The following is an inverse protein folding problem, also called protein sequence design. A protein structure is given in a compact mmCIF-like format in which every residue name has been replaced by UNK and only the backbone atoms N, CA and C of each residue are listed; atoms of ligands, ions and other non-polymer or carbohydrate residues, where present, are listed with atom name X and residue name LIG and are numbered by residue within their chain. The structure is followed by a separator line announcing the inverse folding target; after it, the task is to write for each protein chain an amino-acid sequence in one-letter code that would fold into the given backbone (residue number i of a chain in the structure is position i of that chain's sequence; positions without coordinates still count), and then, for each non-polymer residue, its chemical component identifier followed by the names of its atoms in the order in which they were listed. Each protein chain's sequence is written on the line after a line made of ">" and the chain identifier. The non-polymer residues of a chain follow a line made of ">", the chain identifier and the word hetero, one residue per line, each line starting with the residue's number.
data_IF_974902918932
#
_entry.id   IF_974902918932
#
_cell.length_a   1.000
_cell.length_b   1.000
_cell.length_c   1.000
_cell.angle_alpha   90.00
_cell.angle_beta   90.00
_cell.angle_gamma   90.00
#
_symmetry.space_group_name_H-M   'P 1'
#
loop_
_entity.id
_entity.type
_entity.pdbx_description
1 polymer ?
#
# COMPACT_ATOMS: atom_id res chain seq x y z
N UNK A 1 8.69 8.46 -27.76
CA UNK A 1 8.80 7.66 -26.43
C UNK A 1 8.16 7.67 -25.08
N UNK A 2 7.53 8.91 -24.94
CA UNK A 2 6.60 8.89 -23.68
C UNK A 2 5.37 7.96 -23.43
N UNK A 3 5.16 7.38 -24.69
CA UNK A 3 3.82 6.83 -24.57
C UNK A 3 4.55 5.20 -24.24
N UNK A 4 5.34 4.63 -25.17
CA UNK A 4 5.84 3.51 -24.56
C UNK A 4 6.13 2.86 -23.38
N UNK A 5 6.70 3.69 -22.52
CA UNK A 5 7.25 3.60 -21.00
C UNK A 5 6.22 3.69 -20.23
N UNK A 6 4.97 4.29 -20.27
CA UNK A 6 3.37 4.00 -19.68
C UNK A 6 3.03 2.59 -19.70
N UNK A 7 2.69 2.66 -21.13
CA UNK A 7 2.64 1.05 -21.60
C UNK A 7 2.96 0.09 -21.03
N UNK A 8 4.51 -0.17 -20.91
CA UNK A 8 5.34 -1.10 -20.56
C UNK A 8 5.25 -1.53 -18.52
N UNK A 9 4.86 -0.12 -18.09
CA UNK A 9 5.26 -0.14 -16.71
C UNK A 9 3.38 -0.76 -16.15
N UNK A 10 2.33 -0.38 -16.74
CA UNK A 10 1.25 -1.09 -16.64
C UNK A 10 1.26 -2.54 -16.67
N UNK A 11 2.07 -2.98 -17.82
CA UNK A 11 1.98 -4.37 -18.08
C UNK A 11 2.71 -5.30 -16.78
N UNK A 12 3.76 -4.70 -16.48
CA UNK A 12 4.77 -5.13 -15.37
C UNK A 12 4.01 -5.25 -13.85
N UNK A 13 3.32 -4.04 -13.39
CA UNK A 13 2.35 -4.21 -12.80
C UNK A 13 1.09 -5.73 -12.51
N UNK A 14 0.79 -5.68 -13.97
CA UNK A 14 -0.35 -6.44 -14.22
C UNK A 14 0.15 -7.94 -14.04
N UNK A 15 1.57 -8.38 -14.57
CA UNK A 15 1.94 -9.64 -14.69
C UNK A 15 2.54 -9.64 -13.34
N UNK A 16 2.79 -8.43 -12.16
CA UNK A 16 3.44 -9.19 -10.93
C UNK A 16 2.49 -9.47 -9.58
N UNK A 17 0.96 -9.20 -9.89
CA UNK A 17 -0.46 -9.18 -9.38
C UNK A 17 -0.76 -10.69 -9.88
N UNK A 18 -0.30 -10.80 -11.47
CA UNK A 18 -1.34 -12.37 -12.06
C UNK A 18 -0.02 -12.94 -11.26
N UNK A 19 1.33 -12.75 -11.52
CA UNK A 19 2.32 -14.17 -10.69
C UNK A 19 2.37 -14.40 -9.32
N UNK A 20 1.27 -13.43 -8.46
CA UNK A 20 1.10 -13.42 -6.84
C UNK A 20 -0.22 -14.71 -7.00
N UNK A 21 -1.35 -14.25 -8.21
CA UNK A 21 -2.33 -15.28 -8.06
C UNK A 21 -2.18 -16.44 -8.38
N UNK A 22 -1.16 -17.01 -9.56
CA UNK A 22 -0.53 -18.07 -10.22
C UNK A 22 0.30 -19.14 -8.50
N UNK A 23 0.67 -18.18 -7.94
CA UNK A 23 1.73 -18.76 -6.57
C UNK A 23 0.73 -18.99 -5.19
N UNK A 24 -0.95 -18.35 -5.35
CA UNK A 24 -1.85 -19.09 -4.72
C UNK A 24 -2.77 -20.20 -5.27
N UNK A 25 -2.27 -21.26 -5.93
CA UNK A 25 -2.95 -22.13 -6.36
C UNK A 25 -2.09 -23.23 -6.79
N UNK A 26 -1.44 -23.60 -5.53
CA UNK A 26 -1.10 -25.20 -6.24
C UNK A 26 -1.85 -25.99 -5.49
N UNK A 27 -2.39 -27.03 -6.53
CA UNK A 27 -3.51 -28.28 -6.14
C UNK A 27 -2.73 -29.23 -5.46
N UNK A 28 -3.31 -29.50 -3.69
CA UNK A 28 -2.55 -30.77 -3.55
C UNK A 28 -3.87 -31.58 -4.04
N UNK A 29 -3.79 -32.65 -4.84
CA UNK A 29 -4.05 -33.87 -5.57
C UNK A 29 -3.20 -35.02 -5.49
N UNK A 30 -3.02 -36.07 -4.73
CA UNK A 30 -2.73 -37.51 -4.83
C UNK A 30 -3.52 -37.77 -3.60
N UNK A 31 -4.69 -38.57 -3.63
CA UNK A 31 -5.49 -39.43 -3.89
C UNK A 31 -4.97 -41.17 -2.72
N UNK A 32 -6.10 -41.33 -2.64
CA UNK A 32 -6.73 -42.69 -3.05
C UNK A 32 -8.37 -42.77 -1.55
N UNK A 33 -9.09 -43.15 -2.42
CA UNK A 33 -10.34 -44.20 -1.84
C UNK A 33 -10.01 -45.21 -1.45
N UNK A 34 -10.53 -46.42 -0.59
CA UNK A 34 -12.17 -46.51 0.16
C UNK A 34 -12.78 -47.58 0.34
N UNK A 35 -13.20 -47.70 1.57
CA UNK A 35 -14.00 -48.33 2.31
C UNK A 35 -14.01 -50.06 2.74
N UNK A 36 -14.37 -49.96 4.28
CA UNK A 36 -14.92 -51.32 4.36
C UNK A 36 -14.57 -52.42 4.66
N UNK A 37 -14.29 -53.48 5.46
CA UNK A 37 -15.46 -54.86 5.55
C UNK A 37 -14.82 -55.27 7.19
N UNK A 38 -16.14 -55.28 7.84
CA UNK A 38 -15.69 -56.21 9.31
C UNK A 38 -15.91 -57.63 8.70
N UNK A 39 -15.21 -58.74 10.23
CA UNK A 39 -15.70 -59.52 10.83
C UNK A 39 -14.40 -60.41 11.49
N UNK A 40 -14.57 -60.86 12.37
CA UNK A 40 -13.86 -62.08 13.22
C UNK A 40 -14.46 -62.89 12.76
N UNK A 41 -14.14 -64.23 12.17
CA UNK A 41 -14.25 -65.44 12.73
C UNK A 41 -13.18 -66.36 11.70
N UNK A 42 -12.23 -66.46 12.44
CA UNK A 42 -11.44 -68.44 12.01
C UNK A 42 -10.03 -68.54 13.13
N UNK A 43 -10.51 -67.85 14.55
CA UNK A 43 -9.31 -68.17 14.77
C UNK A 43 -9.54 -69.90 15.11
N UNK A 44 -8.34 -70.86 15.03
CA UNK A 44 -7.78 -72.36 15.26
C UNK A 44 -8.41 -72.80 14.03
N UNK A 45 -7.22 -72.86 13.51
CA UNK A 45 -6.91 -74.43 12.79
C UNK A 45 -5.45 -74.17 11.66
N UNK A 46 -4.65 -73.30 11.69
CA UNK A 46 -3.35 -73.01 11.80
C UNK A 46 -2.04 -72.80 12.43
N UNK A 47 -2.12 -73.36 13.68
CA UNK A 47 -0.73 -73.54 14.85
C UNK A 47 -0.09 -74.88 15.11
N UNK A 48 -0.62 -75.55 13.68
CA UNK A 48 0.61 -76.87 13.36
C UNK A 48 1.20 -76.95 12.12
N UNK A 49 1.16 -76.04 10.99
CA UNK A 49 2.09 -75.92 10.06
C UNK A 49 2.65 -74.69 9.87
N UNK A 50 3.27 -74.21 11.20
CA UNK A 50 4.00 -72.81 11.31
C UNK A 50 5.31 -73.02 11.40
N UNK A 51 5.64 -73.95 11.73
CA UNK A 51 7.12 -74.72 12.34
C UNK A 51 8.07 -75.18 11.58
N UNK A 52 7.96 -75.34 10.76
CA UNK A 52 8.44 -75.78 9.08
C UNK A 52 9.17 -74.63 8.02
N UNK A 53 8.03 -73.51 8.22
CA UNK A 53 8.09 -72.43 8.14
C UNK A 53 9.00 -70.91 8.18
N UNK A 54 8.81 -71.13 9.97
CA UNK A 54 9.71 -70.06 10.77
C UNK A 54 10.82 -69.78 10.11
N UNK A 55 12.04 -70.52 10.20
CA UNK A 55 13.22 -70.72 10.17
C UNK A 55 13.42 -70.02 8.48
N UNK A 56 12.67 -69.98 7.16
CA UNK A 56 12.75 -69.44 6.01
C UNK A 56 11.94 -67.83 6.23
N UNK A 57 11.16 -67.76 7.43
CA UNK A 57 10.40 -66.40 7.19
C UNK A 57 10.70 -65.01 8.33
N UNK A 58 11.74 -66.23 9.32
CA UNK A 58 12.46 -64.86 10.17
C UNK A 58 14.10 -64.27 9.11
N UNK A 59 14.63 -65.16 8.17
CA UNK A 59 15.73 -64.83 7.56
C UNK A 59 15.01 -63.70 6.66
N UNK A 60 13.16 -63.90 6.01
CA UNK A 60 13.00 -63.19 4.99
C UNK A 60 12.83 -61.92 5.57
N UNK A 61 12.05 -61.79 6.93
CA UNK A 61 11.34 -60.41 7.84
C UNK A 61 12.87 -59.88 8.10
N UNK A 62 13.79 -60.35 8.70
CA UNK A 62 15.20 -59.79 8.50
C UNK A 62 15.98 -58.72 7.55
N UNK A 63 15.58 -59.58 6.36
CA UNK A 63 15.92 -58.86 5.00
C UNK A 63 14.68 -57.68 4.31
N UNK A 64 13.37 -57.75 4.86
CA UNK A 64 12.72 -56.79 4.72
C UNK A 64 13.05 -55.37 5.91
N UNK A 65 13.08 -56.01 6.95
CA UNK A 65 13.41 -54.84 7.56
C UNK A 65 14.64 -53.89 7.08
N UNK A 66 15.83 -54.48 7.21
CA UNK A 66 17.01 -54.07 6.73
C UNK A 66 16.69 -52.85 5.12
N UNK A 67 16.03 -53.85 4.20
CA UNK A 67 15.53 -52.86 3.23
C UNK A 67 14.36 -51.09 3.17
N UNK A 68 13.80 -51.84 4.43
CA UNK A 68 12.87 -50.18 5.03
C UNK A 68 13.68 -49.52 5.92
N UNK A 69 14.71 -50.16 6.25
CA UNK A 69 15.75 -48.98 7.28
C UNK A 69 16.43 -48.08 5.70
N UNK A 70 17.36 -48.74 5.04
CA UNK A 70 17.54 -48.20 3.83
C UNK A 70 16.69 -47.26 3.58
N UNK A 71 15.58 -47.60 2.72
CA UNK A 71 14.83 -46.99 2.46
C UNK A 71 14.35 -45.28 3.21
N UNK A 72 14.27 -45.65 4.45
CA UNK A 72 14.01 -44.53 5.16
C UNK A 72 15.45 -43.34 5.61
N UNK A 73 16.47 -43.97 5.11
CA UNK A 73 18.16 -43.08 5.23
C UNK A 73 17.70 -42.40 4.09
N UNK A 74 17.49 -42.87 2.64
CA UNK A 74 17.43 -42.59 1.49
C UNK A 74 16.90 -41.28 1.81
N UNK A 75 15.43 -41.16 2.03
CA UNK A 75 14.25 -40.48 1.67
C UNK A 75 15.05 -39.05 2.76
N UNK A 76 15.52 -39.34 3.90
CA UNK A 76 16.23 -38.58 5.43
C UNK A 76 17.05 -38.10 4.29
N UNK A 77 17.94 -38.60 3.65
CA UNK A 77 19.04 -37.75 2.92
C UNK A 77 18.72 -36.89 1.55
N UNK A 78 17.32 -37.39 1.16
CA UNK A 78 17.12 -36.64 0.00
C UNK A 78 15.48 -35.31 0.97
N UNK A 79 15.43 -35.59 1.89
CA UNK A 79 14.60 -33.93 2.52
C UNK A 79 15.55 -33.42 3.11
N UNK A 80 16.95 -33.62 3.58
CA UNK A 80 18.17 -33.06 4.06
C UNK A 80 18.73 -32.30 2.83
N UNK A 81 18.96 -32.49 1.18
CA UNK A 81 19.49 -32.45 0.06
C UNK A 81 18.36 -30.98 -0.51
N UNK A 82 16.44 -31.70 0.01
CA UNK A 82 15.91 -30.60 -0.81
C UNK A 82 15.82 -29.21 0.29
N UNK A 83 15.95 -29.50 1.39
CA UNK A 83 16.20 -28.58 2.55
C UNK A 83 17.25 -27.70 1.83
N UNK A 84 18.18 -28.18 1.98
CA UNK A 84 19.30 -27.64 1.87
C UNK A 84 19.26 -26.36 0.48
N UNK A 85 18.51 -26.59 -0.74
CA UNK A 85 18.81 -26.36 -1.79
C UNK A 85 17.33 -25.35 -1.78
N UNK A 86 16.19 -25.86 -0.96
CA UNK A 86 15.48 -24.59 -0.64
C UNK A 86 15.71 -23.59 0.25
N UNK A 87 16.54 -23.38 1.26
CA UNK A 87 17.33 -22.74 2.27
C UNK A 87 18.27 -21.95 1.31
N UNK A 88 19.00 -22.29 0.33
CA UNK A 88 20.02 -21.69 -0.19
C UNK A 88 19.40 -20.75 -1.80
N UNK A 89 18.30 -20.97 -1.91
CA UNK A 89 17.19 -20.87 -3.09
C UNK A 89 16.96 -19.22 -2.34
N UNK A 90 16.20 -19.45 -0.96
CA UNK A 90 15.38 -18.56 -0.28
C UNK A 90 16.35 -17.02 0.20
N UNK A 91 17.72 -17.87 0.40
CA UNK A 91 19.60 -17.08 0.52
C UNK A 91 19.38 -16.31 -0.38
N UNK A 92 19.66 -16.72 -1.66
CA UNK A 92 19.73 -16.20 -3.24
C UNK A 92 18.40 -15.02 -3.25
N UNK A 93 17.22 -15.26 -2.96
CA UNK A 93 16.07 -14.47 -3.14
C UNK A 93 16.12 -12.84 -1.69
N UNK A 94 16.71 -14.12 -0.84
CA UNK A 94 16.56 -12.56 -0.07
C UNK A 94 17.80 -11.47 -0.18
N UNK A 95 18.74 -11.94 -0.64
CA UNK A 95 19.93 -11.39 -1.49
C UNK A 95 19.48 -10.15 -2.47
N UNK A 96 18.53 -10.91 -3.39
CA UNK A 96 18.19 -10.16 -4.61
C UNK A 96 17.33 -9.14 -4.29
N UNK A 97 16.48 -9.30 -3.44
CA UNK A 97 15.70 -8.40 -2.87
C UNK A 97 16.12 -7.00 -2.24
N UNK A 98 17.23 -7.67 -0.96
CA UNK A 98 18.62 -7.11 -0.40
C UNK A 98 19.07 -5.52 -1.74
N UNK A 99 19.33 -6.50 -2.72
CA UNK A 99 20.07 -6.04 -4.05
C UNK A 99 18.77 -4.52 -4.49
N UNK A 100 17.89 -4.91 -4.46
CA UNK A 100 17.30 -4.21 -5.37
C UNK A 100 16.64 -3.13 -4.32
N UNK A 101 16.40 -3.42 -3.14
CA UNK A 101 15.91 -1.99 -2.05
C UNK A 101 17.57 -1.23 -2.21
N UNK A 102 18.84 -1.78 -1.96
CA UNK A 102 19.39 -1.00 -2.29
C UNK A 102 19.76 0.12 -3.05
N UNK A 103 19.32 -0.46 -4.38
CA UNK A 103 19.26 0.16 -5.64
C UNK A 103 18.18 1.78 -5.27
N UNK A 104 17.17 0.93 -5.11
CA UNK A 104 15.83 2.07 -5.00
C UNK A 104 16.12 2.67 -3.96
N UNK A 105 16.71 2.61 -3.01
CA UNK A 105 17.63 3.46 -1.63
C UNK A 105 18.32 4.81 -2.59
N UNK A 106 18.83 3.82 -2.79
CA UNK A 106 20.26 5.01 -4.16
C UNK A 106 19.71 5.79 -5.11
N UNK A 107 18.71 5.14 -5.47
CA UNK A 107 17.64 6.20 -6.50
C UNK A 107 17.13 7.14 -6.01
N UNK A 108 16.12 6.72 -4.76
CA UNK A 108 15.76 7.86 -3.54
C UNK A 108 16.58 8.77 -3.15
N UNK A 109 17.64 8.38 -2.88
CA UNK A 109 18.83 9.54 -2.70
C UNK A 109 19.22 10.74 -3.64
N UNK A 110 19.58 10.41 -4.73
CA UNK A 110 20.09 10.64 -5.92
C UNK A 110 18.86 11.64 -5.87
N UNK A 111 17.43 11.46 -6.54
CA UNK A 111 16.44 12.28 -6.68
C UNK A 111 16.77 12.92 -5.25
N UNK A 112 16.58 13.00 -4.07
CA UNK A 112 16.76 13.75 -3.20
C UNK A 112 17.81 14.93 -3.07
N UNK A 113 19.09 14.41 -3.94
CA UNK A 113 20.00 15.06 -3.83
C UNK A 113 19.63 16.19 -5.09
N UNK A 114 19.18 15.69 -6.01
CA UNK A 114 19.15 16.60 -7.72
C UNK A 114 17.55 17.61 -7.05
N UNK A 115 16.62 17.11 -6.36
CA UNK A 115 15.72 18.05 -5.79
C UNK A 115 15.71 19.52 -4.44
N UNK A 116 17.02 18.63 -4.26
CA UNK A 116 17.71 19.83 -3.15
C UNK A 116 18.38 20.64 -4.09
N UNK A 117 19.36 20.18 -5.02
CA UNK A 117 19.99 21.29 -5.93
C UNK A 117 18.89 21.91 -6.56
N UNK A 118 17.95 21.43 -7.29
CA UNK A 118 16.66 22.26 -7.85
C UNK A 118 16.03 23.37 -7.27
N UNK A 119 15.98 23.13 -5.48
CA UNK A 119 15.24 23.87 -4.65
C UNK A 119 16.09 25.27 -4.31
N UNK A 120 17.41 25.05 -4.62
CA UNK A 120 18.36 25.91 -3.94
C UNK A 120 18.90 26.69 -5.71
N UNK A 121 19.15 26.29 -6.49
CA UNK A 121 18.93 27.09 -8.00
C UNK A 121 17.38 27.92 -7.88
N UNK A 122 16.18 27.15 -7.49
CA UNK A 122 15.00 28.27 -7.31
C UNK A 122 15.01 29.22 -6.71
N UNK A 123 15.73 28.82 -5.59
CA UNK A 123 15.93 29.62 -4.19
C UNK A 123 16.76 30.75 -4.55
N UNK A 124 18.21 30.88 -5.51
CA UNK A 124 18.82 31.87 -6.02
C UNK A 124 17.74 33.09 -6.88
N UNK A 125 17.71 32.06 -7.86
CA UNK A 125 17.06 33.22 -8.75
C UNK A 125 15.75 33.87 -8.20
N UNK A 126 14.82 33.22 -7.50
CA UNK A 126 14.10 33.84 -6.52
C UNK A 126 14.37 35.32 -5.67
N UNK A 127 15.57 35.13 -5.35
CA UNK A 127 16.02 36.34 -4.28
C UNK A 127 16.86 37.49 -5.54
N UNK A 128 17.06 37.08 -6.61
CA UNK A 128 17.61 37.67 -7.50
C UNK A 128 16.09 38.77 -8.34
N UNK A 129 15.69 38.01 -8.50
CA UNK A 129 14.10 38.62 -8.84
C UNK A 129 13.25 39.32 -7.95
N UNK A 130 13.33 39.11 -6.97
CA UNK A 130 13.01 39.71 -5.52
C UNK A 130 14.04 41.41 -5.38
N UNK A 131 14.96 41.00 -5.98
CA UNK A 131 15.56 42.65 -5.34
C UNK A 131 15.55 43.24 -6.89
N UNK A 132 15.71 42.66 -7.95
CA UNK A 132 15.41 43.36 -9.13
C UNK A 132 13.84 44.09 -8.83
N UNK A 133 13.14 43.38 -8.45
CA UNK A 133 11.65 43.76 -8.66
C UNK A 133 11.74 44.56 -7.18
N UNK A 134 12.52 44.89 -6.52
CA UNK A 134 12.69 46.09 -5.25
C UNK A 134 13.51 47.38 -6.00
N UNK A 135 13.98 47.59 -6.51
CA UNK A 135 14.96 48.27 -7.49
C UNK A 135 13.96 48.73 -8.43
N UNK A 136 13.29 47.86 -9.26
CA UNK A 136 12.34 48.44 -9.89
C UNK A 136 10.69 49.15 -9.43
N UNK A 137 10.88 48.78 -8.30
CA UNK A 137 9.72 49.53 -7.56
C UNK A 137 9.94 51.19 -7.10
N UNK A 138 11.24 50.47 -5.97
CA UNK A 138 11.95 52.14 -5.85
C UNK A 138 12.07 53.46 -6.74
N UNK A 139 12.75 52.69 -7.85
CA UNK A 139 12.81 53.77 -9.29
C UNK A 139 11.24 53.95 -9.67
N UNK A 140 10.76 53.34 -10.17
CA UNK A 140 8.95 53.16 -10.24
C UNK A 140 8.24 54.72 -9.37
N UNK A 141 8.87 53.99 -7.95
CA UNK A 141 8.05 55.70 -6.85
C UNK A 141 8.97 56.72 -7.39
N UNK A 142 10.12 57.33 -8.09
CA UNK A 142 10.67 58.63 -7.98
C UNK A 142 9.67 58.95 -9.22
N UNK A 143 9.55 58.21 -10.22
CA UNK A 143 8.63 58.76 -11.25
C UNK A 143 7.22 59.10 -10.68
N UNK A 144 6.98 60.36 -10.79
CA UNK A 144 5.34 61.05 -10.86
C UNK A 144 4.60 60.63 -11.65
N UNK A 145 3.54 60.60 -11.58
CA UNK A 145 1.98 61.07 -13.14
C UNK A 145 2.72 61.92 -13.69
N UNK A 146 2.87 61.52 -15.01
CA UNK A 146 2.89 63.24 -15.62
C UNK A 146 3.93 63.19 -16.28
N UNK A 147 5.46 62.49 -15.67
CA UNK A 147 6.53 62.53 -15.88
C UNK A 147 6.70 61.81 -17.64
N UNK A 148 7.16 62.56 -18.16
CA UNK A 148 7.47 62.27 -19.68
C UNK A 148 9.09 61.95 -20.18
N UNK A 149 9.87 62.09 -18.96
CA UNK A 149 11.67 61.57 -19.02
C UNK A 149 11.02 60.01 -19.61
N UNK A 150 12.19 59.84 -20.66
CA UNK A 150 12.43 58.43 -21.15
C UNK A 150 12.93 57.59 -19.90
N UNK A 151 13.24 57.90 -19.18
CA UNK A 151 13.70 56.75 -18.10
C UNK A 151 12.58 56.36 -17.51
N UNK A 152 11.39 57.26 -16.79
CA UNK A 152 10.86 57.25 -16.17
C UNK A 152 9.21 56.10 -17.64
N UNK A 153 9.41 56.54 -18.79
CA UNK A 153 8.63 55.91 -19.30
C UNK A 153 9.33 54.09 -19.85
N UNK A 154 10.17 54.24 -19.86
CA UNK A 154 11.22 52.87 -19.40
C UNK A 154 10.63 52.03 -18.47
N UNK A 155 10.87 52.91 -16.86
CA UNK A 155 10.82 52.02 -16.10
C UNK A 155 8.89 51.52 -15.67
N UNK A 156 8.33 52.37 -16.81
CA UNK A 156 6.54 52.19 -16.66
C UNK A 156 6.70 51.08 -17.31
N UNK A 157 7.41 50.63 -18.65
CA UNK A 157 6.83 49.79 -19.30
C UNK A 157 7.61 48.54 -18.60
N UNK A 158 8.68 48.62 -18.36
CA UNK A 158 9.21 47.63 -17.67
C UNK A 158 8.36 46.72 -16.30
N UNK A 159 7.60 47.50 -15.55
CA UNK A 159 6.84 47.40 -14.45
C UNK A 159 5.62 46.58 -15.01
N UNK A 160 5.31 47.09 -16.31
CA UNK A 160 3.81 46.59 -17.35
C UNK A 160 4.47 45.27 -17.23
N UNK A 161 4.99 45.30 -18.24
CA UNK A 161 5.96 44.20 -18.97
C UNK A 161 5.97 42.82 -17.71
N UNK A 162 6.62 43.42 -16.46
CA UNK A 162 6.80 42.59 -14.94
C UNK A 162 5.69 42.05 -14.76
N UNK A 163 4.95 42.69 -14.50
CA UNK A 163 3.63 42.43 -14.06
C UNK A 163 2.54 41.44 -14.45
N UNK A 164 2.24 41.70 -16.19
CA UNK A 164 1.78 40.91 -16.87
C UNK A 164 2.68 39.30 -16.94
N UNK A 165 4.09 39.22 -16.87
CA UNK A 165 4.69 38.13 -16.54
C UNK A 165 3.92 37.76 -15.63
N UNK A 166 4.37 37.53 -14.83
CA UNK A 166 3.72 37.54 -13.25
C UNK A 166 1.87 36.95 -13.18
N UNK A 167 1.18 37.48 -14.10
CA UNK A 167 -0.07 37.22 -13.89
C UNK A 167 0.34 35.81 -14.92
N UNK A 168 0.63 36.02 -15.93
CA UNK A 168 0.83 35.04 -17.10
C UNK A 168 1.46 33.80 -16.33
N UNK A 169 2.62 33.17 -15.42
CA UNK A 169 2.85 32.90 -14.94
C UNK A 169 2.10 31.98 -14.11
N UNK A 170 1.56 32.96 -12.72
CA UNK A 170 0.49 32.78 -11.97
C UNK A 170 -0.90 31.74 -12.78
N UNK A 171 -1.36 32.65 -13.89
CA UNK A 171 -2.10 31.44 -14.51
C UNK A 171 -1.78 29.78 -14.68
N UNK A 172 -0.93 30.07 -15.52
CA UNK A 172 0.06 28.66 -15.60
C UNK A 172 0.15 27.73 -14.74
N UNK A 173 0.43 28.39 -13.62
CA UNK A 173 0.44 27.53 -12.31
C UNK A 173 -0.93 27.27 -12.04
N UNK A 174 -2.08 27.70 -12.25
CA UNK A 174 -3.50 27.56 -12.07
C UNK A 174 -3.69 26.58 -12.40
N UNK A 175 -3.77 26.75 -13.88
CA UNK A 175 -3.84 25.51 -15.22
C UNK A 175 -2.87 24.29 -15.01
N UNK A 176 -1.73 24.67 -14.24
CA UNK A 176 -0.95 22.69 -13.90
C UNK A 176 -1.39 22.25 -13.19
N UNK A 177 -2.35 23.48 -11.88
CA UNK A 177 -1.94 22.74 -10.33
C UNK A 177 -4.34 21.88 -10.87
N UNK A 178 -4.74 22.79 -11.61
CA UNK A 178 -5.99 22.21 -11.89
C UNK A 178 -5.96 20.68 -12.77
N UNK A 179 -5.37 20.81 -13.64
CA UNK A 179 -4.70 19.37 -14.46
C UNK A 179 -4.15 17.89 -14.23
N UNK A 180 -3.04 18.54 -13.14
CA UNK A 180 -3.37 17.91 -11.73
C UNK A 180 -3.75 16.82 -11.26
N UNK A 181 -5.25 17.88 -10.81
CA UNK A 181 -6.30 17.49 -9.72
C UNK A 181 -7.18 16.78 -11.00
N UNK A 182 -7.39 16.86 -12.28
CA UNK A 182 -8.13 16.86 -12.77
C UNK A 182 -7.63 15.19 -13.72
N UNK A 183 -6.30 14.77 -13.63
CA UNK A 183 -5.60 13.40 -13.52
C UNK A 183 -6.21 12.68 -12.52
N UNK A 184 -6.14 13.71 -11.33
CA UNK A 184 -6.24 12.59 -9.96
C UNK A 184 -7.52 12.35 -9.81
N UNK A 185 -8.35 13.09 -10.50
CA UNK A 185 -10.08 12.65 -10.09
C UNK A 185 -10.29 11.28 -10.79
N UNK A 186 -9.71 11.35 -12.20
CA UNK A 186 -10.08 10.45 -12.94
C UNK A 186 -9.40 9.13 -13.09
N UNK A 187 -7.98 8.84 -12.35
CA UNK A 187 -7.68 8.01 -12.16
C UNK A 187 -7.83 7.40 -10.51
N UNK A 188 -8.50 8.10 -9.97
CA UNK A 188 -9.28 7.56 -8.66
C UNK A 188 -10.49 6.32 -8.72
N UNK A 189 -10.22 5.29 -8.31
CA UNK A 189 -10.30 4.04 -7.94
C UNK A 189 -11.64 3.97 -6.92
N UNK A 190 -11.21 5.04 -5.95
CA UNK A 190 -12.01 5.09 -4.15
C UNK A 190 -13.21 6.26 -4.73
N UNK A 191 -13.71 7.18 -5.59
CA UNK A 191 -14.09 7.68 -5.72
C UNK A 191 -15.61 6.82 -6.87
N UNK A 192 -17.22 7.24 -6.40
CA UNK A 192 -18.34 6.95 -6.97
C UNK A 192 -17.74 7.91 -7.99
N UNK A 193 -18.89 7.04 -9.80
CA UNK A 193 -18.93 7.70 -10.81
C UNK A 193 -19.24 8.99 -10.46
N UNK A 194 -20.67 9.23 -10.18
CA UNK A 194 -21.09 10.11 -9.27
C UNK A 194 -20.39 12.14 -8.91
N UNK A 195 -19.55 10.73 -7.88
CA UNK A 195 -18.20 11.99 -7.01
C UNK A 195 -17.82 12.32 -8.07
N UNK A 196 -16.69 11.83 -8.97
CA UNK A 196 -16.12 11.81 -9.91
C UNK A 196 -16.60 13.31 -10.99
N UNK A 197 -18.02 12.88 -11.65
CA UNK A 197 -18.29 13.45 -12.66
C UNK A 197 -18.73 15.09 -11.22
N UNK A 198 -19.10 15.04 -10.61
CA UNK A 198 -19.60 16.53 -9.76
C UNK A 198 -18.22 17.33 -9.45
N UNK A 199 -17.21 16.66 -9.04
CA UNK A 199 -15.54 17.06 -8.96
C UNK A 199 -14.54 17.11 -10.11
N UNK A 200 -15.40 16.72 -11.06
CA UNK A 200 -15.20 17.05 -12.56
C UNK A 200 -15.83 18.22 -12.94
N UNK A 201 -16.58 18.23 -13.04
CA UNK A 201 -18.03 19.70 -13.36
C UNK A 201 -17.36 20.70 -12.85
N UNK A 202 -17.13 20.91 -11.30
CA UNK A 202 -16.43 21.99 -10.66
C UNK A 202 -14.76 22.20 -10.85
N UNK A 203 -13.83 21.36 -11.61
CA UNK A 203 -12.88 21.64 -12.38
C UNK A 203 -12.96 22.17 -13.74
N UNK A 204 -13.81 22.09 -14.27
CA UNK A 204 -14.13 22.69 -16.06
C UNK A 204 -14.54 23.88 -15.46
N UNK A 205 -15.48 24.14 -14.58
CA UNK A 205 -15.76 25.55 -14.20
C UNK A 205 -14.75 26.20 -13.42
N UNK A 206 -14.08 25.70 -13.35
CA UNK A 206 -13.16 27.11 -12.62
C UNK A 206 -11.98 27.08 -14.25
N UNK A 207 -11.39 26.02 -14.73
CA UNK A 207 -10.90 25.94 -15.81
C UNK A 207 -11.46 26.89 -16.72
N UNK A 208 -12.86 27.19 -17.01
CA UNK A 208 -13.71 28.08 -18.23
C UNK A 208 -13.48 29.98 -17.56
N UNK A 209 -12.84 30.01 -16.01
CA UNK A 209 -12.90 31.10 -15.85
C UNK A 209 -11.66 31.73 -15.74
N UNK A 210 -10.33 30.75 -15.51
CA UNK A 210 -9.09 30.96 -15.92
C UNK A 210 -8.83 31.09 -16.93
N UNK A 211 -9.49 30.42 -18.18
CA UNK A 211 -9.02 30.76 -19.77
C UNK A 211 -9.57 32.27 -20.02
N UNK A 212 -10.86 32.81 -19.32
CA UNK A 212 -11.13 33.90 -19.49
C UNK A 212 -10.24 34.81 -19.01
N UNK A 213 -9.90 34.66 -17.92
CA UNK A 213 -8.98 35.71 -17.28
C UNK A 213 -7.30 35.62 -17.87
N UNK A 214 -7.43 34.64 -18.51
CA UNK A 214 -5.85 34.30 -19.48
C UNK A 214 -5.69 35.56 -20.56
N UNK A 215 -7.16 35.44 -21.29
CA UNK A 215 -7.47 36.06 -22.63
C UNK A 215 -7.30 37.82 -22.37
N UNK A 216 -8.21 38.00 -20.52
CA UNK A 216 -7.58 39.56 -20.09
C UNK A 216 -6.59 39.88 -20.42
N UNK A 217 -5.43 38.61 -19.43
CA UNK A 217 -4.37 39.41 -18.93
C UNK A 217 -3.50 39.16 -20.37
N UNK A 218 -3.71 38.34 -21.50
CA UNK A 218 -3.22 38.62 -22.95
C UNK A 218 -3.44 39.88 -23.38
N UNK A 219 -4.44 40.50 -23.17
CA UNK A 219 -4.77 41.48 -24.11
C UNK A 219 -4.49 43.26 -23.35
N UNK A 220 -3.71 42.75 -22.15
CA UNK A 220 -3.06 43.96 -21.42
C UNK A 220 -1.73 44.11 -22.29
N UNK A 221 -1.79 45.67 -22.83
CA UNK A 221 -0.98 46.26 -23.12
C UNK A 221 -0.05 46.72 -22.79
N UNK A 222 1.58 46.81 -23.41
CA UNK A 222 2.66 47.82 -22.74
C UNK A 222 2.47 48.90 -22.10
N UNK A 223 1.58 49.51 -22.67
CA UNK A 223 1.55 51.22 -22.19
C UNK A 223 -0.22 50.83 -20.99
N UNK A 224 -0.22 49.29 -20.57
CA UNK A 224 -1.56 49.64 -19.64
C UNK A 224 -1.47 49.97 -18.51
N UNK A 225 -2.42 51.08 -18.26
CA UNK A 225 -2.74 52.29 -16.63
C UNK A 225 -2.12 51.01 -15.42
N UNK A 226 -1.48 51.88 -14.80
CA UNK A 226 -1.50 51.19 -12.92
C UNK A 226 -2.86 50.88 -12.67
N UNK A 227 -4.02 51.48 -12.81
CA UNK A 227 -5.12 50.98 -12.41
C UNK A 227 -6.07 49.78 -13.50
N UNK A 228 -5.62 49.48 -14.38
CA UNK A 228 -5.91 48.52 -15.55
C UNK A 228 -5.18 47.66 -14.57
N UNK A 229 -3.48 47.37 -14.49
CA UNK A 229 -2.89 46.27 -13.99
C UNK A 229 -3.86 45.62 -12.73
N UNK A 230 -3.70 46.51 -11.92
CA UNK A 230 -4.16 46.08 -9.80
C UNK A 230 -5.73 45.81 -9.97
N UNK A 231 -6.56 45.89 -11.59
CA UNK A 231 -8.12 45.50 -11.98
C UNK A 231 -7.66 43.92 -11.80
N UNK A 232 -6.71 43.26 -13.24
CA UNK A 232 -6.28 41.97 -13.31
C UNK A 232 -5.49 41.44 -11.93
N UNK A 233 -4.55 42.01 -11.55
CA UNK A 233 -3.97 41.82 -10.09
C UNK A 233 -5.03 41.04 -9.11
N UNK A 234 -6.00 42.19 -8.79
CA UNK A 234 -7.36 41.28 -7.79
C UNK A 234 -7.97 40.16 -8.26
N UNK A 235 -8.85 40.26 -9.80
CA UNK A 235 -9.52 39.20 -10.18
C UNK A 235 -8.75 38.23 -9.94
N UNK A 236 -7.51 38.13 -10.52
CA UNK A 236 -6.46 36.73 -10.37
C UNK A 236 -6.97 36.23 -9.06
N UNK A 237 -6.63 37.50 -7.75
CA UNK A 237 -6.25 36.87 -6.75
C UNK A 237 -7.72 36.43 -6.26
N UNK A 238 -8.76 36.59 -6.52
CA UNK A 238 -9.70 36.50 -6.21
C UNK A 238 -10.18 34.88 -7.32
N UNK A 239 -9.85 34.78 -8.64
CA UNK A 239 -9.61 33.48 -8.67
C UNK A 239 -8.93 32.48 -8.39
N UNK A 240 -7.66 32.99 -7.75
CA UNK A 240 -6.91 31.52 -7.24
C UNK A 240 -7.34 31.57 -5.74
N UNK A 241 -7.95 32.21 -5.24
CA UNK A 241 -8.74 31.81 -3.82
C UNK A 241 -9.86 30.59 -4.03
N UNK A 242 -10.86 30.73 -5.24
CA UNK A 242 -11.59 30.50 -5.67
C UNK A 242 -11.18 29.08 -5.86
N UNK A 243 -9.99 28.85 -6.68
CA UNK A 243 -9.19 27.81 -7.30
C UNK A 243 -9.36 26.93 -5.86
N UNK A 244 -8.47 27.58 -5.36
CA UNK A 244 -7.52 26.81 -4.02
C UNK A 244 -8.65 26.37 -3.08
N UNK A 245 -9.39 26.95 -3.13
CA UNK A 245 -10.90 26.76 -1.95
C UNK A 245 -11.52 25.12 -2.36
N UNK A 246 -11.87 25.52 -4.02
CA UNK A 246 -12.75 23.95 -4.55
C UNK A 246 -10.96 22.62 -5.04
N UNK A 247 -9.97 23.25 -4.94
CA UNK A 247 -8.85 22.31 -4.90
C UNK A 247 -9.05 21.48 -3.65
N UNK A 248 -9.09 22.54 -2.51
CA UNK A 248 -9.14 21.65 -0.69
C UNK A 248 -10.70 21.16 -0.96
N UNK A 249 -11.35 21.25 -1.27
CA UNK A 249 -12.20 20.50 -1.35
C UNK A 249 -12.38 19.07 -2.05
N UNK A 250 -11.94 18.96 -3.52
CA UNK A 250 -11.87 17.98 -3.85
C UNK A 250 -10.63 17.05 -3.22
N UNK A 251 -9.79 17.35 -2.49
CA UNK A 251 -8.30 17.04 -2.34
C UNK A 251 -9.08 15.89 -0.97
N UNK A 252 -9.80 16.76 -0.30
CA UNK A 252 -10.40 16.70 0.80
C UNK A 252 -11.31 15.02 0.83
N UNK A 253 -12.31 15.38 -0.16
CA UNK A 253 -12.75 13.95 -0.72
C UNK A 253 -12.19 13.18 -1.42
N UNK A 254 -11.09 13.10 -2.12
CA UNK A 254 -10.39 12.14 -2.44
C UNK A 254 -9.50 11.45 -0.96
N UNK A 255 -9.29 12.01 -0.43
CA UNK A 255 -8.59 11.58 0.67
C UNK A 255 -9.55 10.38 2.19
N UNK A 256 -10.69 11.39 1.98
CA UNK A 256 -12.04 10.66 2.39
C UNK A 256 -12.17 9.29 2.22
N UNK A 257 -12.55 9.48 0.50
CA UNK A 257 -12.82 8.39 0.02
C UNK A 257 -11.89 6.98 0.35
N UNK A 258 -10.45 7.44 0.02
CA UNK A 258 -8.96 6.71 0.53
C UNK A 258 -9.33 6.01 1.73
N UNK A 259 -9.73 6.80 2.89
CA UNK A 259 -9.80 6.03 3.97
C UNK A 259 -11.21 5.92 4.97
N UNK A 260 -11.80 5.37 3.80
CA UNK A 260 -13.12 5.09 4.09
C UNK A 260 -12.99 3.60 3.13
N UNK A 261 -12.01 2.98 2.35
CA UNK A 261 -11.83 2.41 1.41
C UNK A 261 -10.63 1.62 2.42
N UNK A 262 -9.45 2.35 3.15
CA UNK A 262 -9.10 1.31 4.13
C UNK A 262 -9.60 1.03 5.44
N UNK A 263 -10.43 1.64 5.46
CA UNK A 263 -11.25 1.10 6.83
C UNK A 263 -12.06 -0.07 6.54
N UNK A 264 -12.66 -0.20 5.35
CA UNK A 264 -13.36 -1.48 5.17
C UNK A 264 -12.32 -2.37 4.54
N UNK A 265 -11.48 -2.20 3.93
CA UNK A 265 -10.20 -3.17 4.06
C UNK A 265 -9.87 -3.79 5.75
N UNK A 266 -9.57 -3.20 6.44
CA UNK A 266 -9.34 -3.33 7.94
C UNK A 266 -10.65 -4.53 8.55
N UNK A 267 -12.05 -3.83 8.36
CA UNK A 267 -12.66 -4.46 8.98
C UNK A 267 -13.12 -6.22 7.97
N UNK A 268 -13.05 -5.83 6.73
CA UNK A 268 -12.66 -7.19 5.95
C UNK A 268 -11.36 -8.18 7.01
N UNK A 269 -10.53 -7.53 7.19
CA UNK A 269 -9.10 -8.46 7.56
C UNK A 269 -9.99 -9.47 9.02
N UNK A 270 -11.10 -9.22 9.67
CA UNK A 270 -11.47 -9.95 10.69
C UNK A 270 -11.88 -11.36 10.30
N UNK A 271 -12.74 -11.49 8.73
CA UNK A 271 -13.42 -12.55 8.37
C UNK A 271 -11.71 -13.38 8.10
N UNK A 272 -10.73 -12.83 7.56
CA UNK A 272 -9.56 -13.48 7.06
C UNK A 272 -9.00 -14.19 8.63
N UNK A 273 -8.73 -13.37 9.72
CA UNK A 273 -8.53 -14.07 10.87
C UNK A 273 -9.21 -15.40 11.53
N UNK A 274 -10.51 -15.09 11.10
CA UNK A 274 -11.59 -16.27 11.17
C UNK A 274 -11.09 -17.74 10.73
N UNK A 275 -11.08 -17.20 9.32
CA UNK A 275 -10.52 -18.43 8.53
C UNK A 275 -9.70 -19.13 9.20
N UNK A 276 -8.34 -18.63 9.65
CA UNK A 276 -6.86 -19.28 9.85
C UNK A 276 -7.32 -19.41 11.12
N UNK A 277 -8.02 -18.77 12.13
CA UNK A 277 -8.31 -19.53 13.39
C UNK A 277 -9.09 -20.85 13.45
N UNK A 278 -10.30 -20.83 12.42
CA UNK A 278 -10.91 -22.35 12.21
C UNK A 278 -9.72 -23.48 11.66
N UNK A 279 -8.81 -22.98 10.37
CA UNK A 279 -8.27 -24.06 10.21
C UNK A 279 -6.78 -24.92 11.61
N UNK A 280 -6.74 -23.78 11.90
CA UNK A 280 -5.69 -24.16 13.20
C UNK A 280 -6.67 -24.76 14.20
N UNK A 281 -7.64 -25.13 14.51
CA UNK A 281 -8.80 -25.71 15.21
C UNK A 281 -9.24 -27.38 14.56
N UNK A 282 -9.33 -27.18 13.64
CA UNK A 282 -9.13 -27.90 12.59
C UNK A 282 -7.88 -29.39 12.73
N UNK A 283 -6.68 -28.34 12.99
CA UNK A 283 -5.43 -29.32 13.20
C UNK A 283 -5.31 -29.51 15.12
N UNK A 284 -6.23 -29.69 15.87
CA UNK A 284 -6.25 -29.33 17.12
C UNK A 284 -5.26 -28.33 17.97
N UNK A 285 -5.05 -27.58 17.66
CA UNK A 285 -4.15 -26.22 18.18
C UNK A 285 -4.79 -25.83 18.81
N UNK A 286 -4.53 -24.91 20.25
CA UNK A 286 -5.53 -24.59 20.96
C UNK A 286 -4.69 -23.20 20.52
N UNK A 287 -6.18 -22.15 20.36
CA UNK A 287 -6.58 -21.25 19.55
C UNK A 287 -6.85 -19.84 20.97
N UNK A 288 -7.19 -20.06 22.11
CA UNK A 288 -7.52 -18.96 22.92
C UNK A 288 -7.15 -17.69 22.56
N UNK A 289 -5.56 -17.52 22.60
CA UNK A 289 -4.74 -16.54 22.49
C UNK A 289 -5.34 -15.62 21.48
N UNK A 290 -5.46 -16.32 19.86
CA UNK A 290 -5.38 -15.73 18.69
C UNK A 290 -6.93 -15.14 18.85
N UNK A 291 -8.18 -15.99 19.30
CA UNK A 291 -9.10 -15.72 19.78
C UNK A 291 -9.51 -14.03 20.43
N UNK A 292 -9.03 -14.41 21.50
CA UNK A 292 -8.45 -13.23 22.37
C UNK A 292 -7.95 -11.94 21.41
N UNK A 293 -6.87 -12.03 20.73
CA UNK A 293 -6.26 -11.28 20.04
C UNK A 293 -7.70 -10.64 18.66
N UNK A 294 -8.57 -11.21 18.32
CA UNK A 294 -9.54 -11.19 16.95
C UNK A 294 -10.26 -10.08 17.96
N UNK A 295 -10.62 -10.57 19.40
CA UNK A 295 -11.76 -9.78 19.44
C UNK A 295 -11.49 -8.46 20.00
N UNK A 296 -10.31 -8.08 20.32
CA UNK A 296 -9.52 -7.07 20.43
C UNK A 296 -9.33 -5.87 19.08
N UNK A 297 -9.09 -6.86 18.40
CA UNK A 297 -9.02 -6.29 16.46
C UNK A 297 -10.01 -6.02 16.41
N UNK A 298 -11.24 -6.24 16.32
CA UNK A 298 -13.21 -6.30 16.17
C UNK A 298 -13.28 -4.86 17.01
N UNK A 299 -13.12 -5.11 18.01
CA UNK A 299 -13.46 -3.97 19.13
C UNK A 299 -12.94 -2.25 18.45
N UNK A 300 -11.92 -2.74 18.17
CA UNK A 300 -11.11 -1.66 17.72
C UNK A 300 -11.51 -1.05 16.35
N UNK A 301 -11.70 -2.43 15.40
CA UNK A 301 -12.91 -2.20 13.86
C UNK A 301 -13.23 -1.16 14.25
N UNK A 302 -14.38 -2.19 15.11
CA UNK A 302 -15.93 -0.69 15.20
C UNK A 302 -15.72 0.26 15.71
N UNK A 303 -14.31 0.90 16.48
CA UNK A 303 -14.16 2.45 16.89
C UNK A 303 -13.75 2.87 15.67
N UNK A 304 -12.66 2.19 15.08
CA UNK A 304 -12.13 3.12 13.32
C UNK A 304 -13.22 3.09 12.48
N UNK A 305 -14.53 2.57 12.95
CA UNK A 305 -15.62 2.69 11.51
C UNK A 305 -16.14 3.98 12.30
N UNK A 306 -16.37 3.58 13.60
CA UNK A 306 -17.22 4.99 13.77
C UNK A 306 -16.52 6.70 13.80
N UNK A 307 -15.27 6.38 14.29
CA UNK A 307 -14.74 7.42 14.14
C UNK A 307 -14.59 8.20 12.81
N UNK A 308 -13.78 7.54 11.72
CA UNK A 308 -14.69 7.60 10.33
C UNK A 308 -15.93 8.20 9.97
N UNK A 309 -17.21 7.55 10.41
CA UNK A 309 -18.03 8.21 10.16
C UNK A 309 -18.04 9.55 10.82
N UNK A 310 -17.61 9.57 12.01
CA UNK A 310 -17.46 11.23 12.49
C UNK A 310 -16.78 12.04 12.05
N UNK A 311 -15.83 11.59 11.41
CA UNK A 311 -14.92 12.11 10.49
C UNK A 311 -15.30 12.91 9.03
N UNK A 312 -15.96 11.69 8.60
CA UNK A 312 -17.15 11.83 7.27
C UNK A 312 -18.09 13.02 7.93
N UNK A 313 -18.69 13.24 8.60
CA UNK A 313 -19.99 14.09 9.28
C UNK A 313 -19.26 15.30 9.10
N UNK A 314 -18.34 15.91 9.39
CA UNK A 314 -17.60 16.81 9.42
C UNK A 314 -17.28 17.31 8.52
N UNK A 315 -16.69 16.80 7.53
CA UNK A 315 -16.62 16.94 6.30
C UNK A 315 -17.68 17.28 5.84
N UNK A 316 -18.98 16.62 5.75
CA UNK A 316 -19.89 16.96 4.89
C UNK A 316 -20.83 18.37 5.52
N UNK A 317 -20.50 18.49 6.51
CA UNK A 317 -21.18 19.86 7.76
C UNK A 317 -20.21 21.05 6.95
N UNK A 318 -18.69 20.58 6.64
CA UNK A 318 -17.64 21.75 5.86
C UNK A 318 -18.11 22.05 4.65
N UNK A 319 -18.60 21.80 4.01
CA UNK A 319 -19.70 22.35 2.87
C UNK A 319 -19.55 23.95 2.77
N UNK A 320 -19.86 24.42 3.88
CA UNK A 320 -19.38 25.92 4.29
C UNK A 320 -18.63 26.45 4.87
N UNK A 321 -17.18 25.52 4.62
CA UNK A 321 -15.76 25.73 5.06
C UNK A 321 -16.13 26.88 5.96
N UNK A 322 -16.21 26.28 7.49
CA UNK A 322 -15.69 27.15 8.45
C UNK A 322 -14.59 27.60 9.05
N UNK A 323 -13.68 27.77 9.37
CA UNK A 323 -12.47 27.72 9.85
C UNK A 323 -12.76 26.56 11.24
N UNK A 324 -13.31 26.52 11.60
CA UNK A 324 -13.57 26.03 12.86
C UNK A 324 -13.78 23.98 12.60
N UNK A 325 -14.85 24.09 11.36
CA UNK A 325 -15.13 22.55 10.96
C UNK A 325 -14.10 22.45 10.10
N UNK A 326 -13.08 22.63 9.78
CA UNK A 326 -12.11 22.01 8.90
C UNK A 326 -11.09 21.62 9.84
N UNK A 327 -10.68 22.40 11.46
CA UNK A 327 -9.94 22.14 12.62
C UNK A 327 -10.47 20.66 13.47
N UNK A 328 -11.53 20.77 12.98
CA UNK A 328 -12.19 19.41 13.73
C UNK A 328 -12.09 18.52 13.19
N UNK A 329 -12.75 18.72 11.59
CA UNK A 329 -12.13 17.42 10.70
C UNK A 329 -11.13 17.06 10.92
N UNK A 330 -10.03 18.00 10.82
CA UNK A 330 -8.25 17.73 11.07
C UNK A 330 -8.47 16.98 12.60
N UNK A 331 -8.68 17.07 13.39
CA UNK A 331 -8.17 16.88 14.54
C UNK A 331 -9.50 15.10 14.52
N UNK A 332 -10.08 14.84 13.83
CA UNK A 332 -11.04 13.67 13.48
C UNK A 332 -10.26 13.13 12.93
N UNK A 333 -9.69 13.39 11.56
CA UNK A 333 -8.77 12.52 10.44
C UNK A 333 -7.30 11.70 11.69
N UNK A 334 -7.11 12.63 12.57
CA UNK A 334 -5.87 12.42 13.18
C UNK A 334 -6.09 10.85 14.37
N UNK A 335 -7.52 11.67 15.01
CA UNK A 335 -8.09 10.11 15.40
C UNK A 335 -8.18 8.86 14.39
N UNK A 336 -8.70 8.88 13.44
CA UNK A 336 -8.98 8.16 12.63
C UNK A 336 -7.53 6.98 12.24
N UNK A 337 -6.20 7.72 11.90
CA UNK A 337 -4.83 7.53 11.49
C UNK A 337 -4.56 6.53 13.02
N UNK A 338 -4.79 7.04 14.12
CA UNK A 338 -4.22 6.36 15.34
C UNK A 338 -4.97 5.57 15.40
N UNK A 339 -6.34 5.01 15.26
CA UNK A 339 -7.28 3.61 15.29
C UNK A 339 -6.72 2.87 14.22
N UNK A 340 -5.97 3.36 12.84
CA UNK A 340 -5.86 2.40 11.92
C UNK A 340 -4.37 2.11 12.46
N UNK A 341 -3.07 2.60 13.30
CA UNK A 341 -1.99 2.07 13.47
C UNK A 341 -2.46 1.02 14.86
N UNK A 342 -3.41 0.93 15.88
CA UNK A 342 -3.90 0.08 16.76
C UNK A 342 -4.41 -1.14 15.96
N UNK A 343 -5.53 -0.77 15.02
CA UNK A 343 -5.65 -2.29 14.23
C UNK A 343 -4.66 -2.91 13.95
N UNK A 344 -3.78 -1.94 12.73
CA UNK A 344 -2.39 -2.66 12.25
C UNK A 344 -1.88 -3.30 13.26
N UNK A 345 -0.87 -2.96 14.30
CA UNK A 345 -0.42 -3.29 15.26
C UNK A 345 -1.18 -4.93 15.70
N UNK A 346 -2.42 -4.88 15.92
CA UNK A 346 -3.06 -6.06 16.43
C UNK A 346 -3.34 -7.33 15.42
N UNK A 347 -3.23 -6.54 14.03
CA UNK A 347 -2.89 -7.78 12.70
C UNK A 347 -1.22 -8.56 13.07
N UNK A 348 -0.51 -7.55 13.29
CA UNK A 348 1.05 -8.17 12.96
C UNK A 348 0.76 -8.81 14.45
N UNK A 349 0.53 -8.40 15.72
CA UNK A 349 0.46 -9.93 16.70
C UNK A 349 -0.36 -10.91 16.53
N UNK A 350 -1.34 -10.89 15.97
CA UNK A 350 -2.12 -12.37 15.33
C UNK A 350 -1.73 -12.68 14.74
N UNK A 351 -0.93 -12.16 13.16
CA UNK A 351 0.21 -13.15 12.20
C UNK A 351 1.31 -13.85 12.56
N UNK A 352 1.65 -12.80 14.01
CA UNK A 352 3.31 -13.45 14.02
C UNK A 352 3.02 -14.61 15.37
N UNK A 353 1.96 -14.66 16.15
CA UNK A 353 1.52 -16.04 16.60
C UNK A 353 0.88 -17.08 16.24
N UNK A 354 0.26 -16.45 15.07
CA UNK A 354 -0.14 -17.53 13.94
C UNK A 354 0.79 -18.27 13.46
N UNK A 355 1.63 -17.31 12.87
CA UNK A 355 3.09 -18.05 12.13
C UNK A 355 3.65 -19.49 13.38
N UNK A 356 3.80 -18.84 14.46
CA UNK A 356 4.43 -19.40 15.47
C UNK A 356 3.37 -20.92 15.44
N UNK A 357 2.58 -20.78 15.49
CA UNK A 357 1.33 -21.98 16.45
C UNK A 357 1.51 -23.21 14.83
N UNK A 358 1.13 -22.52 13.61
CA UNK A 358 1.46 -23.20 12.36
C UNK A 358 2.26 -23.44 12.44
N UNK A 359 4.27 -23.31 12.56
CA UNK A 359 5.13 -23.94 12.15
C UNK A 359 5.18 -24.87 13.31
N UNK A 360 4.73 -24.71 14.64
CA UNK A 360 4.58 -25.53 15.70
C UNK A 360 4.17 -27.28 15.29
N UNK A 361 2.95 -26.94 14.67
CA UNK A 361 2.17 -27.87 14.08
C UNK A 361 2.84 -29.15 12.73
N UNK A 362 3.38 -28.21 12.40
CA UNK A 362 3.98 -28.54 11.08
C UNK A 362 5.43 -29.98 11.39
N UNK A 363 6.24 -28.98 12.41
CA UNK A 363 7.42 -29.74 12.77
C UNK A 363 7.05 -30.79 13.98
N UNK A 364 5.74 -30.47 14.34
CA UNK A 364 5.06 -32.10 15.50
C UNK A 364 4.49 -33.20 14.50
N UNK A 365 3.94 -32.80 13.73
CA UNK A 365 3.59 -33.93 12.46
C UNK A 365 4.84 -34.55 11.78
N UNK A 366 6.17 -34.26 11.75
CA UNK A 366 6.71 -34.31 11.09
C UNK A 366 7.96 -35.65 12.32
N UNK A 367 7.55 -35.08 13.48
CA UNK A 367 8.37 -35.89 14.71
C UNK A 367 7.46 -36.89 14.92
N UNK A 368 6.07 -37.67 15.20
CA UNK A 368 5.04 -38.56 15.23
C UNK A 368 5.16 -39.60 14.24
N UNK A 369 5.52 -39.31 12.99
CA UNK A 369 6.13 -39.78 12.14
C UNK A 369 7.43 -40.58 11.91
N UNK A 370 8.59 -40.31 12.99
CA UNK A 370 9.73 -41.01 12.76
C UNK A 370 9.55 -42.07 14.74
N UNK A 371 8.15 -42.04 15.45
CA UNK A 371 8.28 -42.80 16.72
C UNK A 371 7.86 -43.92 16.83
N UNK A 372 6.99 -44.53 15.61
CA UNK A 372 6.10 -45.55 15.71
C UNK A 372 6.87 -46.80 15.49
N UNK A 373 7.97 -47.10 15.15
CA UNK A 373 8.93 -48.18 14.91
C UNK A 373 9.88 -48.44 15.45
N UNK A 374 10.15 -48.31 16.84
CA UNK A 374 11.21 -48.51 17.81
C UNK A 374 10.52 -49.19 19.47
N UNK A 375 9.39 -50.04 19.88
CA UNK A 375 9.31 -50.44 20.58
C UNK A 375 8.50 -51.81 20.61
N UNK A 376 9.46 -52.54 19.99
CA UNK A 376 9.23 -53.81 20.76
C UNK A 376 10.53 -55.33 20.79
N UNK A 377 11.22 -55.00 21.75
CA UNK A 377 11.95 -55.76 22.26
C UNK A 377 12.74 -55.66 23.31
N UNK A 378 12.88 -56.02 24.51
CA UNK A 378 13.81 -56.48 25.80
C UNK A 378 13.07 -56.55 26.80
N UNK A 379 12.32 -58.18 27.53
CA UNK A 379 13.59 -58.80 27.63
C UNK A 379 13.14 -58.93 29.50
N UNK A 380 13.44 -60.47 29.72
CA UNK A 380 13.71 -60.88 31.49
C UNK A 380 12.54 -61.22 32.30
N UNK A 381 12.24 -62.25 32.74
CA UNK A 381 13.01 -63.68 33.01
C UNK A 381 13.22 -63.01 34.67
N UNK A 382 12.67 -64.14 35.41
CA UNK A 382 13.09 -65.05 37.10
C UNK A 382 13.25 -64.28 38.00
N UNK A 383 12.24 -64.60 39.45
CA UNK A 383 12.84 -64.95 40.41
C UNK A 383 11.42 -64.33 41.03
N UNK A 384 10.98 -64.89 42.35
CA UNK A 384 10.68 -65.98 42.97
C UNK A 384 9.79 -66.58 43.90
#
# INVERSE_FOLDING_TARGET
>A
MKKMIKKNIKKAIGALILALFILSVVPMAFAKDDLKVNSQAAVNAKIALLEADADVRAEAEVRENETDTQKAEDQRKERQETFKEQRKALGERLRAEKEVTQEQIEQLRERLRAAKERYEQARERYQEQKEGLKELRDRYKICRDGDGSEECVDVRKKATVGVKKHLEKTIDLIENSLARLTAHVRESTTLTDAEKESALASINKLQEKVDAQKEKVLAIAETATAEELRAEVKELKELWQDVSKQQKKIVSQLTSAKLDNLVDRHTGLSENMVEKIAALKEKGVDTADLEAILARFEAAAATLQEDQQKARSFWQEAEEMSRETIQQWHVAQEVVKEDLKKTRALLREFMSLYAKLNVSTETAAEADSESEDTAENEDTTEEE
#
